data_IF_347751772868
#
_entry.id   IF_347751772868
#
_cell.length_a   1.000
_cell.length_b   1.000
_cell.length_c   1.000
_cell.angle_alpha   90.00
_cell.angle_beta   90.00
_cell.angle_gamma   90.00
#
_symmetry.space_group_name_H-M   'P 1'
#
loop_
_entity.id
_entity.type
_entity.pdbx_description
1 polymer ?
#
# COMPACT_ATOMS: atom_id res chain seq x y z
N UNK A 1 -2.83 -21.70 5.50
CA UNK A 1 -2.22 -22.24 6.49
C UNK A 1 -1.13 -22.90 6.49
N UNK A 2 -0.77 -23.71 5.38
CA UNK A 2 0.30 -24.91 5.00
C UNK A 2 1.29 -24.39 4.95
N UNK A 3 1.23 -23.12 4.29
CA UNK A 3 2.47 -22.50 4.01
C UNK A 3 3.32 -21.80 5.35
N UNK A 4 2.38 -21.23 6.13
CA UNK A 4 3.10 -20.80 7.50
C UNK A 4 3.51 -21.80 8.35
N UNK A 5 2.99 -23.23 8.17
CA UNK A 5 3.77 -24.29 9.07
C UNK A 5 4.80 -24.87 8.38
N UNK A 6 5.40 -24.49 6.74
CA UNK A 6 6.32 -24.94 6.80
C UNK A 6 7.28 -23.35 6.59
N UNK A 7 6.51 -22.47 7.12
CA UNK A 7 7.91 -21.36 7.30
C UNK A 7 8.48 -21.59 8.67
N UNK A 8 7.38 -22.17 9.70
CA UNK A 8 7.79 -22.06 11.17
C UNK A 8 8.68 -23.29 10.86
N UNK A 9 8.30 -24.49 10.56
CA UNK A 9 9.56 -25.65 9.98
C UNK A 9 10.68 -25.57 9.40
N UNK A 10 10.83 -24.40 9.16
CA UNK A 10 12.27 -24.65 8.39
C UNK A 10 12.80 -23.67 9.24
N UNK A 11 12.31 -22.44 9.91
CA UNK A 11 12.75 -21.71 11.28
C UNK A 11 13.00 -22.66 12.14
N UNK A 12 12.80 -23.39 12.39
CA UNK A 12 12.83 -24.64 14.14
C UNK A 12 14.26 -25.72 13.56
N UNK A 13 14.14 -25.73 12.02
CA UNK A 13 15.60 -26.46 11.50
C UNK A 13 16.45 -25.53 11.43
N UNK A 14 16.53 -23.92 11.69
CA UNK A 14 17.53 -23.26 11.74
C UNK A 14 18.16 -23.11 9.73
N UNK A 15 16.62 -23.28 9.14
CA UNK A 15 17.06 -22.71 8.22
C UNK A 15 16.30 -21.62 7.52
N UNK A 16 16.87 -20.62 7.87
CA UNK A 16 16.16 -19.07 7.70
C UNK A 16 16.00 -18.75 6.93
N UNK A 17 17.09 -18.54 5.99
CA UNK A 17 17.09 -18.33 4.12
C UNK A 17 15.58 -18.76 3.88
N UNK A 18 15.16 -20.42 3.77
CA UNK A 18 14.28 -20.96 3.39
C UNK A 18 12.41 -20.35 4.25
N UNK A 19 13.08 -20.10 5.61
CA UNK A 19 11.82 -19.04 6.35
C UNK A 19 11.40 -17.95 5.79
N UNK A 20 12.57 -17.01 5.68
CA UNK A 20 12.27 -15.96 4.82
C UNK A 20 11.64 -15.65 3.78
N UNK A 21 12.02 -16.61 2.73
CA UNK A 21 11.35 -16.77 1.52
C UNK A 21 10.12 -17.29 1.71
N UNK A 22 9.77 -17.92 2.55
CA UNK A 22 8.46 -18.32 2.38
C UNK A 22 7.30 -17.23 3.30
N UNK A 23 8.20 -16.25 4.42
CA UNK A 23 7.51 -15.42 5.21
C UNK A 23 7.25 -14.26 4.08
N UNK A 24 7.99 -13.90 3.05
CA UNK A 24 8.22 -12.85 1.87
C UNK A 24 7.04 -13.06 1.09
N UNK A 25 6.40 -14.56 0.75
CA UNK A 25 5.23 -14.65 0.23
C UNK A 25 4.01 -14.45 1.31
N UNK A 26 4.28 -15.39 2.60
CA UNK A 26 3.30 -14.94 2.84
C UNK A 26 2.83 -13.21 3.64
N UNK A 27 3.33 -12.39 3.11
CA UNK A 27 3.34 -11.11 3.65
C UNK A 27 2.48 -10.35 2.33
N UNK A 28 2.75 -11.08 1.15
CA UNK A 28 1.73 -10.47 0.44
C UNK A 28 -0.06 -10.99 0.19
N UNK A 29 -0.07 -12.26 0.45
CA UNK A 29 -1.20 -12.70 1.01
C UNK A 29 -2.02 -12.09 2.25
N UNK A 30 -1.65 -12.24 3.25
CA UNK A 30 -1.67 -12.02 4.90
C UNK A 30 -0.66 -10.40 5.84
N UNK A 31 -0.48 -9.45 4.87
CA UNK A 31 0.29 -8.63 5.12
C UNK A 31 -0.52 -7.54 6.35
N UNK A 32 -1.84 -7.71 6.46
CA UNK A 32 -2.72 -7.04 7.46
C UNK A 32 -2.91 -8.28 8.93
N UNK A 33 -2.03 -9.27 8.61
CA UNK A 33 -2.11 -10.05 10.02
C UNK A 33 -0.88 -9.98 10.69
N UNK A 34 -0.83 -9.05 12.22
CA UNK A 34 0.05 -9.14 13.26
C UNK A 34 1.14 -10.14 13.29
N UNK A 35 0.35 -11.63 13.52
CA UNK A 35 1.37 -12.62 13.93
C UNK A 35 2.64 -12.87 12.27
N UNK A 36 2.20 -12.82 11.14
CA UNK A 36 2.74 -12.90 10.26
C UNK A 36 4.58 -12.36 10.22
N UNK A 37 4.37 -11.12 10.67
CA UNK A 37 5.07 -10.02 10.55
C UNK A 37 5.88 -10.19 12.14
N UNK A 38 5.38 -10.33 13.57
CA UNK A 38 6.01 -10.95 14.26
C UNK A 38 6.56 -12.65 14.11
N UNK A 39 6.25 -13.33 13.57
CA UNK A 39 6.60 -14.82 13.22
C UNK A 39 8.21 -14.63 11.91
N UNK A 40 8.22 -13.32 11.31
CA UNK A 40 9.31 -12.75 9.90
C UNK A 40 10.03 -12.30 10.89
N UNK A 41 9.77 -11.45 12.10
CA UNK A 41 10.87 -10.84 13.08
C UNK A 41 11.99 -12.17 13.18
N UNK A 42 11.59 -13.21 14.15
CA UNK A 42 11.99 -13.81 14.44
C UNK A 42 12.85 -14.89 13.52
N UNK A 43 12.90 -14.44 12.55
CA UNK A 43 14.10 -14.97 11.27
C UNK A 43 15.09 -14.41 11.07
N UNK A 44 15.08 -12.98 11.54
CA UNK A 44 15.94 -11.74 11.62
C UNK A 44 17.36 -12.46 12.53
N UNK A 45 18.40 -12.27 12.26
CA UNK A 45 19.31 -12.76 13.26
C UNK A 45 20.10 -11.85 13.61
N UNK A 46 20.23 -11.03 12.85
CA UNK A 46 22.02 -9.83 13.19
C UNK A 46 21.55 -8.10 12.60
N UNK A 47 19.92 -8.34 12.25
CA UNK A 47 19.12 -6.98 12.23
C UNK A 47 18.63 -6.59 13.11
N UNK A 48 18.79 -5.83 14.08
CA UNK A 48 17.54 -5.14 15.16
C UNK A 48 17.08 -4.11 14.82
N UNK A 49 17.62 -3.09 13.73
CA UNK A 49 16.71 -2.22 13.22
C UNK A 49 15.33 -2.77 12.41
N UNK A 50 15.41 -3.48 11.72
CA UNK A 50 14.95 -4.73 10.80
C UNK A 50 13.87 -5.22 11.25
N UNK A 51 14.43 -5.86 12.47
CA UNK A 51 13.09 -6.24 13.63
C UNK A 51 12.78 -5.53 14.33
N UNK A 52 12.90 -4.66 14.85
CA UNK A 52 12.03 -3.38 15.15
C UNK A 52 11.14 -2.71 14.20
N UNK A 53 11.61 -2.88 13.49
CA UNK A 53 10.41 -2.71 12.12
C UNK A 53 9.38 -3.46 11.99
N UNK A 54 9.66 -4.66 11.58
CA UNK A 54 8.57 -6.01 11.80
C UNK A 54 7.90 -6.06 12.67
N UNK A 55 8.20 -5.73 14.50
CA UNK A 55 7.25 -5.43 15.43
C UNK A 55 6.15 -4.41 15.56
N UNK A 56 7.09 -3.69 14.96
CA UNK A 56 6.19 -2.29 15.08
C UNK A 56 5.40 -2.11 13.98
N UNK A 57 5.14 -3.08 12.61
CA UNK A 57 4.48 -3.50 11.95
C UNK A 57 3.54 -3.96 12.46
N UNK A 58 3.42 -5.36 13.24
CA UNK A 58 3.06 -6.19 14.15
C UNK A 58 1.82 -4.82 14.84
N UNK A 59 2.17 -4.81 15.57
CA UNK A 59 1.54 -3.62 16.39
C UNK A 59 1.08 -2.66 16.03
N UNK A 60 0.91 -2.14 14.56
CA UNK A 60 0.43 -1.43 14.05
C UNK A 60 -0.98 -1.97 13.27
N UNK A 61 -0.70 -3.24 13.28
CA UNK A 61 -2.10 -3.71 12.92
C UNK A 61 -2.68 -4.73 13.10
N UNK A 62 -2.72 -4.68 14.60
CA UNK A 62 -3.88 -5.42 15.86
C UNK A 62 -3.71 -4.38 16.91
N UNK A 63 -5.14 -4.09 16.89
CA UNK A 63 -6.21 -3.71 17.65
C UNK A 63 -6.80 -4.41 19.11
N UNK A 64 -6.35 -5.71 19.33
CA UNK A 64 -6.74 -6.63 20.40
C UNK A 64 -5.42 -6.64 21.01
N UNK A 65 -5.11 -5.92 22.11
CA UNK A 65 -3.99 -6.26 23.07
C UNK A 65 -3.78 -7.58 23.93
N UNK A 66 -4.81 -8.56 23.68
CA UNK A 66 -4.91 -9.66 24.24
C UNK A 66 -3.50 -10.67 23.64
N UNK A 67 -4.01 -10.54 22.08
CA UNK A 67 -2.38 -10.66 20.98
C UNK A 67 -0.93 -10.04 21.53
N UNK A 68 -1.04 -9.05 21.71
CA UNK A 68 0.28 -8.18 21.81
C UNK A 68 0.90 -8.21 22.91
N UNK A 69 1.11 -8.77 23.86
CA UNK A 69 1.69 -8.61 25.17
C UNK A 69 3.22 -9.21 25.14
N UNK A 70 3.38 -10.31 24.03
CA UNK A 70 4.82 -10.85 23.82
C UNK A 70 5.72 -9.49 22.76
N UNK A 71 4.63 -9.45 22.06
CA UNK A 71 5.19 -8.08 20.80
C UNK A 71 6.19 -6.94 21.85
N UNK A 72 5.23 -6.45 22.27
CA UNK A 72 5.75 -5.50 23.21
C UNK A 72 7.28 -5.43 24.22
N UNK A 73 6.61 -7.28 24.61
CA UNK A 73 7.76 -7.64 25.28
C UNK A 73 9.66 -7.72 24.88
N UNK A 74 9.06 -8.23 23.09
CA UNK A 74 10.17 -8.54 22.48
C UNK A 74 11.47 -7.29 21.68
N UNK A 75 9.74 -6.37 21.87
CA UNK A 75 10.16 -5.24 21.22
C UNK A 75 10.99 -4.33 22.40
N UNK A 76 10.21 -3.94 23.21
CA UNK A 76 10.71 -3.73 24.54
C UNK A 76 12.50 -4.60 24.42
N UNK A 77 12.89 -5.04 24.64
CA UNK A 77 14.07 -6.49 24.64
C UNK A 77 14.96 -5.07 23.58
N UNK A 78 14.63 -5.43 22.37
CA UNK A 78 15.44 -4.40 21.08
C UNK A 78 15.62 -3.12 21.33
N UNK A 79 14.72 -2.98 21.79
CA UNK A 79 14.71 -1.24 22.10
C UNK A 79 15.72 -0.60 23.18
N UNK A 80 15.99 -1.55 24.37
CA UNK A 80 16.90 -1.46 25.63
C UNK A 80 18.18 -1.58 24.75
N UNK A 81 18.24 -3.31 24.26
CA UNK A 81 19.86 -3.46 23.60
C UNK A 81 19.98 -2.20 22.77
N UNK A 82 19.39 -1.48 21.85
CA UNK A 82 19.77 -0.25 20.92
C UNK A 82 19.54 1.10 21.87
N UNK A 83 19.83 0.92 22.82
CA UNK A 83 19.68 2.18 24.06
C UNK A 83 18.59 3.58 23.57
N UNK A 84 17.55 2.54 23.45
CA UNK A 84 16.39 3.14 23.08
C UNK A 84 15.20 3.31 24.45
N UNK A 85 15.75 3.83 25.45
CA UNK A 85 15.38 3.94 27.15
C UNK A 85 13.49 4.24 26.84
N UNK A 86 13.57 5.48 26.49
CA UNK A 86 12.19 5.60 26.87
C UNK A 86 10.82 5.07 26.00
N UNK A 87 11.56 5.10 24.45
CA UNK A 87 10.62 4.03 23.58
C UNK A 87 10.30 2.60 24.55
N UNK A 88 11.33 2.24 25.00
CA UNK A 88 10.96 1.04 25.51
C UNK A 88 10.14 0.87 26.72
N UNK A 89 10.19 1.82 27.43
CA UNK A 89 8.99 2.44 28.78
C UNK A 89 7.70 2.70 28.28
N UNK A 90 7.47 2.87 26.74
CA UNK A 90 5.94 3.27 25.80
C UNK A 90 5.73 1.64 26.12
N UNK A 91 6.68 1.17 25.85
CA UNK A 91 5.73 -0.35 25.35
C UNK A 91 5.73 -1.45 26.67
N UNK A 92 6.68 -1.16 27.74
CA UNK A 92 6.52 -1.65 28.70
C UNK A 92 5.28 -1.30 29.75
N UNK A 93 5.20 0.28 29.75
CA UNK A 93 3.62 0.52 30.13
C UNK A 93 2.07 -0.19 29.44
N UNK A 94 2.30 -0.06 28.28
CA UNK A 94 1.31 -0.85 27.58
C UNK A 94 1.08 -2.33 27.81
N UNK A 95 2.20 -2.98 27.85
CA UNK A 95 1.94 -4.08 28.22
C UNK A 95 1.26 -3.92 29.53
N UNK A 96 2.26 -3.50 30.54
CA UNK A 96 1.95 -3.71 31.92
C UNK A 96 0.34 -3.00 32.19
N UNK A 97 0.22 -1.57 31.71
CA UNK A 97 -1.91 -1.35 31.51
C UNK A 97 -2.79 -2.16 31.26
N UNK A 98 -2.75 -3.26 30.47
CA UNK A 98 -3.01 -4.04 29.67
C UNK A 98 -2.80 -5.50 30.44
N UNK A 99 -2.25 -6.40 31.45
CA UNK A 99 -1.67 -6.89 32.24
C UNK A 99 -2.82 -6.50 33.84
N UNK A 100 -2.79 -5.21 33.92
CA UNK A 100 -3.12 -4.80 34.76
C UNK A 100 -4.91 -4.88 35.49
N UNK A 101 -5.55 -4.18 33.69
CA UNK A 101 -6.86 -4.09 33.44
C UNK A 101 -7.29 -5.48 33.17
N UNK A 102 -6.83 -6.57 32.84
CA UNK A 102 -7.23 -8.06 32.94
C UNK A 102 -7.14 -8.88 34.30
N UNK A 103 -6.45 -8.20 35.33
CA UNK A 103 -6.12 -8.73 36.61
C UNK A 103 -4.89 -10.05 36.63
N UNK A 104 -4.18 -9.93 35.39
CA UNK A 104 -2.98 -10.94 35.23
C UNK A 104 -2.14 -10.37 36.00
N UNK A 105 -1.41 -11.16 35.93
CA UNK A 105 0.44 -11.24 37.02
C UNK A 105 1.42 -10.85 35.47
N UNK A 106 2.00 -9.78 36.44
CA UNK A 106 3.27 -9.13 35.06
C UNK A 106 3.94 -10.11 35.21
N UNK A 107 4.91 -10.74 33.76
CA UNK A 107 5.88 -11.70 33.79
C UNK A 107 6.97 -10.87 34.24
N UNK A 108 8.54 -12.58 34.95
CA UNK A 108 9.31 -11.99 35.32
C UNK A 108 10.35 -11.19 34.21
N UNK A 109 10.30 -11.04 33.03
CA UNK A 109 10.85 -10.54 31.56
C UNK A 109 10.53 -9.28 32.00
N UNK A 110 9.20 -9.10 32.08
CA UNK A 110 8.88 -7.84 32.12
C UNK A 110 9.65 -7.02 33.40
N UNK A 111 9.63 -7.17 34.60
CA UNK A 111 10.20 -6.81 35.49
C UNK A 111 11.95 -6.30 35.27
N UNK A 112 12.54 -7.49 34.56
CA UNK A 112 14.04 -7.26 34.28
C UNK A 112 13.92 -6.33 33.46
N UNK A 113 13.37 -6.31 32.22
CA UNK A 113 13.21 -5.03 31.32
C UNK A 113 12.87 -3.75 31.46
N UNK A 114 11.89 -3.70 32.76
CA UNK A 114 11.26 -2.46 33.42
C UNK A 114 12.69 -1.80 33.97
N UNK A 115 13.35 -2.69 34.92
CA UNK A 115 14.53 -2.26 35.60
C UNK A 115 15.30 -1.73 34.96
N UNK A 116 15.93 -2.26 33.91
CA UNK A 116 16.90 -1.66 32.80
C UNK A 116 16.61 -0.33 31.97
N UNK A 117 15.60 -0.29 31.63
CA UNK A 117 14.68 0.69 30.82
C UNK A 117 14.90 2.08 31.64
N UNK A 118 14.07 1.95 33.10
CA UNK A 118 13.96 2.95 34.27
C UNK A 118 14.54 3.84 34.85
N UNK A 119 15.97 3.65 34.34
CA UNK A 119 17.28 4.55 34.71
C UNK A 119 17.19 5.67 33.82
N UNK A 120 16.17 5.93 32.96
CA UNK A 120 15.89 7.48 32.14
C UNK A 120 14.84 7.89 32.55
N UNK A 121 14.23 8.98 32.55
CA UNK A 121 13.15 9.92 33.05
C UNK A 121 12.61 9.68 31.59
N UNK A 122 11.00 9.28 31.49
CA UNK A 122 10.15 8.87 30.62
C UNK A 122 9.66 10.08 30.05
N UNK A 123 9.97 10.93 28.92
CA UNK A 123 9.34 11.96 28.26
C UNK A 123 7.97 11.55 27.15
N UNK A 124 8.29 10.55 26.81
CA UNK A 124 7.63 10.13 25.25
C UNK A 124 6.40 9.34 26.12
N UNK A 125 5.37 9.83 25.49
CA UNK A 125 3.67 9.19 25.58
C UNK A 125 3.24 8.00 24.54
N UNK A 126 3.63 8.21 23.70
CA UNK A 126 3.99 7.11 22.66
C UNK A 126 4.99 6.69 21.54
N UNK A 127 5.30 5.88 21.11
CA UNK A 127 6.14 5.15 19.91
C UNK A 127 5.31 5.59 18.64
N UNK A 128 4.39 6.27 17.92
CA UNK A 128 4.42 6.84 16.56
C UNK A 128 5.50 7.31 15.73
N UNK A 129 6.18 7.82 16.00
CA UNK A 129 7.38 8.52 15.92
C UNK A 129 8.41 7.00 15.31
N UNK A 130 8.68 6.19 16.06
CA UNK A 130 9.40 5.19 16.24
C UNK A 130 8.95 4.30 14.80
N UNK A 131 7.85 4.14 15.17
CA UNK A 131 6.92 3.21 14.19
C UNK A 131 7.14 3.80 12.57
N UNK A 132 6.98 5.40 12.48
CA UNK A 132 6.99 5.90 10.98
C UNK A 132 8.79 5.80 10.75
N UNK A 133 9.60 5.59 11.73
CA UNK A 133 11.17 5.28 11.21
C UNK A 133 11.13 4.31 10.87
N UNK A 134 10.89 2.89 11.60
CA UNK A 134 11.08 1.73 11.38
C UNK A 134 10.13 0.94 10.31
N UNK A 135 8.81 0.96 10.64
CA UNK A 135 8.20 0.05 9.51
C UNK A 135 8.44 0.07 7.85
N UNK A 136 9.17 1.15 7.94
CA UNK A 136 9.56 1.37 6.16
C UNK A 136 10.93 0.58 5.90
N UNK A 137 11.48 0.10 6.81
CA UNK A 137 12.47 -0.56 6.76
C UNK A 137 12.37 -2.31 6.76
N UNK A 138 10.95 -2.69 7.16
CA UNK A 138 10.34 -3.95 7.69
C UNK A 138 10.12 -4.37 6.15
N UNK A 139 8.97 -3.37 5.77
CA UNK A 139 8.15 -3.30 4.04
C UNK A 139 8.92 -3.33 3.16
N UNK A 140 10.24 -2.45 2.80
CA UNK A 140 11.50 -2.69 2.12
C UNK A 140 12.13 -3.92 2.00
N UNK A 141 12.09 -4.72 3.18
CA UNK A 141 13.14 -5.87 2.88
C UNK A 141 12.05 -6.87 2.62
N UNK A 142 10.73 -6.92 3.40
CA UNK A 142 9.91 -8.00 2.59
C UNK A 142 9.13 -7.67 1.26
N UNK A 143 9.07 -7.02 0.53
CA UNK A 143 9.01 -6.57 -0.68
C UNK A 143 10.36 -6.05 -1.69
N UNK A 144 11.78 -6.52 -1.00
CA UNK A 144 12.77 -6.08 -1.68
C UNK A 144 12.57 -6.76 -3.08
N UNK A 145 11.79 -7.86 -3.89
CA UNK A 145 11.92 -8.49 -4.70
C UNK A 145 11.36 -7.22 -5.92
N UNK A 146 10.38 -6.77 -5.81
CA UNK A 146 9.42 -5.61 -6.26
C UNK A 146 10.52 -4.48 -6.81
N UNK A 147 10.28 -3.92 -7.77
CA UNK A 147 10.52 -3.07 -8.42
C UNK A 147 9.63 -1.94 -8.36
N UNK A 148 10.35 -0.50 -8.10
CA UNK A 148 9.33 0.76 -8.09
C UNK A 148 8.73 1.02 -9.24
N UNK A 149 7.92 1.32 -9.36
CA UNK A 149 6.77 2.12 -10.17
C UNK A 149 6.28 3.26 -10.26
N UNK A 150 6.60 4.11 -10.95
CA UNK A 150 6.15 5.18 -11.28
C UNK A 150 4.51 5.33 -11.54
N UNK A 151 3.53 5.86 -10.70
CA UNK A 151 2.43 5.96 -11.57
C UNK A 151 1.73 7.48 -10.86
N UNK A 152 0.45 7.81 -12.21
CA UNK A 152 0.41 9.72 -11.67
C UNK A 152 -1.25 9.22 -10.91
N UNK A 153 -1.56 10.15 -9.85
CA UNK A 153 -2.68 10.03 -9.57
C UNK A 153 -3.72 10.56 -10.26
N UNK A 154 -4.91 10.10 -11.41
CA UNK A 154 -5.50 10.72 -12.76
C UNK A 154 -7.18 10.88 -12.04
N UNK A 155 -7.59 10.43 -11.10
CA UNK A 155 -8.73 10.08 -10.77
C UNK A 155 -8.79 10.36 -8.90
N UNK A 156 -9.40 11.12 -8.24
CA UNK A 156 -10.41 11.02 -7.03
C UNK A 156 -11.97 11.00 -6.99
N UNK A 157 -12.51 9.98 -6.30
CA UNK A 157 -13.42 9.80 -6.31
C UNK A 157 -13.74 9.10 -4.93
N UNK A 158 -15.67 9.10 -4.69
CA UNK A 158 -15.98 8.49 -3.48
C UNK A 158 -17.04 7.31 -3.74
N UNK A 159 -16.03 6.08 -3.11
CA UNK A 159 -17.42 5.03 -3.65
C UNK A 159 -18.51 5.10 -2.55
N UNK A 160 -19.46 4.09 -2.92
CA UNK A 160 -20.94 3.84 -2.38
C UNK A 160 -21.03 3.80 -1.40
N UNK A 161 -19.59 3.48 -0.41
CA UNK A 161 -19.80 3.79 1.16
C UNK A 161 -19.30 4.53 1.89
N UNK A 162 -19.16 5.80 0.46
CA UNK A 162 -18.24 6.98 1.02
C UNK A 162 -17.69 7.47 1.38
N UNK A 163 -16.75 6.31 0.93
CA UNK A 163 -14.79 6.14 1.37
C UNK A 163 -14.03 6.68 -0.06
N UNK A 164 -13.11 7.44 0.37
CA UNK A 164 -12.29 8.45 -0.82
C UNK A 164 -11.44 7.38 -1.41
N UNK A 165 -11.47 7.15 -2.57
CA UNK A 165 -10.69 6.50 -3.72
C UNK A 165 -9.68 7.13 -4.53
N UNK A 166 -8.46 7.01 -5.16
CA UNK A 166 -7.58 7.62 -5.77
C UNK A 166 -7.27 6.55 -6.67
N UNK A 167 -7.39 6.93 -8.02
CA UNK A 167 -7.28 5.88 -8.92
C UNK A 167 -6.16 6.96 -9.75
N UNK A 168 -4.99 5.36 -9.77
CA UNK A 168 -3.52 5.55 -10.05
C UNK A 168 -3.43 4.87 -11.66
N UNK A 169 -2.11 5.36 -12.53
CA UNK A 169 -1.49 5.12 -13.65
C UNK A 169 -0.57 4.96 -13.99
N UNK A 170 0.30 4.17 -14.91
CA UNK A 170 1.74 4.31 -15.40
C UNK A 170 1.67 4.98 -16.86
N UNK A 171 -0.13 4.87 -17.36
CA UNK A 171 -0.30 5.86 -18.62
C UNK A 171 -0.41 4.48 -19.99
N UNK A 172 -0.27 3.88 -19.34
CA UNK A 172 0.02 2.36 -20.59
C UNK A 172 -0.70 1.52 -20.21
N UNK A 173 -0.46 0.69 -18.73
CA UNK A 173 -1.11 -0.45 -18.66
C UNK A 173 -0.86 -1.10 -17.17
N UNK A 174 -1.03 -0.43 -16.46
CA UNK A 174 -0.75 -0.02 -15.28
C UNK A 174 -2.12 0.83 -14.63
N UNK A 175 -3.06 0.27 -14.01
CA UNK A 175 -3.92 1.09 -13.52
C UNK A 175 -4.56 0.00 -12.34
N UNK A 176 -4.62 1.22 -10.86
CA UNK A 176 -5.35 0.45 -9.95
C UNK A 176 -5.77 1.68 -9.17
N UNK A 177 -6.82 1.26 -8.21
CA UNK A 177 -7.85 1.81 -6.99
C UNK A 177 -6.98 1.47 -5.43
N UNK A 178 -7.08 2.88 -4.75
CA UNK A 178 -6.49 2.63 -3.45
C UNK A 178 -7.47 3.52 -2.53
N UNK A 179 -7.38 2.87 -1.06
CA UNK A 179 -8.04 3.97 -0.61
C UNK A 179 -6.91 5.02 -0.27
N UNK A 180 -7.70 6.36 0.09
CA UNK A 180 -6.51 7.50 0.44
C UNK A 180 -5.71 7.23 1.66
N UNK A 181 -6.26 6.67 2.60
CA UNK A 181 -5.84 6.31 3.69
C UNK A 181 -4.64 4.92 3.79
N UNK A 182 -4.75 4.29 3.09
CA UNK A 182 -3.74 3.35 2.89
C UNK A 182 -2.48 3.29 3.50
N UNK A 183 -1.92 4.72 2.54
CA UNK A 183 -0.53 4.89 2.62
C UNK A 183 -0.02 6.44 3.25
N UNK A 184 0.56 6.65 3.69
CA UNK A 184 0.35 8.07 4.51
C UNK A 184 0.73 9.46 3.48
N UNK A 185 0.97 8.66 2.32
CA UNK A 185 1.93 9.19 1.06
C UNK A 185 0.62 10.10 0.33
N UNK A 186 -0.66 9.23 0.81
CA UNK A 186 -1.95 9.22 0.14
C UNK A 186 -2.77 10.68 0.26
N UNK A 187 -2.62 10.85 1.81
CA UNK A 187 -3.29 11.94 2.24
C UNK A 187 -3.26 13.01 1.61
N UNK A 188 -2.16 13.52 1.08
CA UNK A 188 -2.04 14.92 0.60
C UNK A 188 -1.70 15.14 -0.82
N UNK A 189 -1.91 14.00 -1.38
CA UNK A 189 -1.69 14.05 -2.90
C UNK A 189 -2.33 14.20 -3.62
N UNK A 190 -2.03 14.84 -4.86
CA UNK A 190 -3.05 15.93 -6.26
C UNK A 190 -3.12 15.43 -7.02
N UNK A 191 -4.04 15.80 -7.89
CA UNK A 191 -4.09 14.95 -9.42
C UNK A 191 -3.27 15.95 -10.05
N UNK A 192 -2.26 14.60 -10.71
CA UNK A 192 -1.12 15.04 -11.39
C UNK A 192 -0.24 14.85 -10.70
N UNK A 193 -0.24 14.30 -9.76
CA UNK A 193 1.35 14.19 -8.81
C UNK A 193 1.41 12.75 -9.10
N UNK A 194 3.03 12.48 -9.37
CA UNK A 194 3.43 11.68 -9.65
C UNK A 194 3.78 10.70 -8.49
N UNK A 195 3.53 9.31 -7.97
CA UNK A 195 3.92 8.57 -7.35
C UNK A 195 4.67 7.20 -7.20
N UNK A 196 6.00 6.65 -6.37
CA UNK A 196 6.51 5.13 -6.62
C UNK A 196 5.44 4.20 -5.50
N UNK A 197 5.34 3.55 -6.07
CA UNK A 197 4.89 2.27 -5.56
C UNK A 197 5.63 1.21 -6.02
N UNK A 198 6.07 0.02 -4.95
CA UNK A 198 6.15 -1.30 -5.46
C UNK A 198 4.71 -2.35 -5.50
N UNK A 199 4.37 -2.64 -7.21
CA UNK A 199 3.32 -3.73 -7.16
C UNK A 199 3.50 -4.57 -7.38
N UNK A 200 2.41 -5.59 -6.45
CA UNK A 200 2.28 -6.85 -6.92
C UNK A 200 1.09 -7.18 -7.99
N UNK A 201 1.70 -7.83 -9.18
CA UNK A 201 0.79 -8.25 -9.74
C UNK A 201 -0.24 -9.63 -9.56
N UNK A 202 -1.18 -9.61 -8.96
CA UNK A 202 -1.94 -10.74 -8.67
C UNK A 202 -2.92 -11.43 -10.28
N UNK A 203 -3.12 -12.50 -10.13
CA UNK A 203 -3.81 -13.52 -11.14
C UNK A 203 -4.80 -13.53 -10.33
N UNK A 204 -6.37 -12.89 -10.94
CA UNK A 204 -7.75 -13.24 -10.36
C UNK A 204 -8.43 -14.34 -11.93
N UNK A 205 -8.48 -15.32 -11.52
CA UNK A 205 -9.35 -16.47 -11.85
C UNK A 205 -11.20 -15.82 -11.62
N UNK A 206 -11.75 -15.64 -13.35
CA UNK A 206 -13.10 -15.08 -13.20
C UNK A 206 -13.53 -16.33 -13.59
N UNK A 207 -14.69 -17.01 -13.40
CA UNK A 207 -15.91 -17.46 -14.17
C UNK A 207 -16.36 -16.66 -14.98
N UNK A 208 -16.91 -16.45 -16.36
CA UNK A 208 -17.75 -15.54 -16.68
C UNK A 208 -18.89 -16.25 -17.94
N UNK A 209 -19.58 -15.68 -18.30
CA UNK A 209 -20.61 -16.56 -19.09
C UNK A 209 -19.52 -16.69 -20.48
N UNK A 210 -19.44 -17.64 -20.97
CA UNK A 210 -19.16 -17.91 -22.71
C UNK A 210 -20.00 -17.00 -23.69
N UNK A 211 -19.45 -16.06 -24.98
CA UNK A 211 -19.85 -15.42 -25.54
C UNK A 211 -21.48 -15.95 -26.18
N UNK A 212 -21.08 -17.21 -25.95
CA UNK A 212 -22.55 -18.21 -26.69
C UNK A 212 -23.11 -19.02 -25.82
N UNK A 213 -24.21 -18.83 -25.54
CA UNK A 213 -25.02 -19.61 -24.04
C UNK A 213 -24.52 -20.95 -24.09
N UNK A 214 -24.47 -21.64 -24.91
CA UNK A 214 -24.18 -22.90 -25.11
C UNK A 214 -23.04 -23.56 -25.00
N UNK A 215 -21.68 -23.27 -25.02
CA UNK A 215 -20.34 -23.20 -24.09
C UNK A 215 -20.42 -23.07 -22.69
N UNK A 216 -21.77 -22.77 -21.69
CA UNK A 216 -21.73 -22.35 -20.59
C UNK A 216 -21.03 -21.36 -19.98
N UNK A 217 -19.67 -21.80 -19.08
CA UNK A 217 -18.91 -20.71 -18.64
C UNK A 217 -17.51 -21.02 -19.41
N UNK A 218 -17.09 -19.93 -19.38
CA UNK A 218 -15.05 -19.86 -19.44
C UNK A 218 -14.38 -19.11 -18.40
N UNK A 219 -13.75 -19.53 -17.93
CA UNK A 219 -12.68 -18.84 -17.36
C UNK A 219 -11.56 -17.99 -17.79
N UNK A 220 -12.13 -16.61 -17.56
CA UNK A 220 -10.87 -15.36 -17.77
C UNK A 220 -9.98 -15.00 -16.73
N UNK A 221 -8.71 -15.14 -17.03
CA UNK A 221 -7.43 -14.79 -16.18
C UNK A 221 -7.65 -13.08 -16.29
N UNK A 222 -7.89 -12.45 -15.60
CA UNK A 222 -7.71 -10.84 -15.19
C UNK A 222 -6.52 -11.21 -14.34
N UNK A 223 -5.57 -9.75 -14.24
CA UNK A 223 -4.43 -9.41 -13.52
C UNK A 223 -4.63 -8.17 -12.56
N UNK A 224 -4.68 -7.87 -11.47
CA UNK A 224 -5.08 -6.50 -10.56
C UNK A 224 -3.67 -6.11 -10.18
N UNK A 225 -3.62 -5.28 -10.09
CA UNK A 225 -1.65 -4.42 -9.63
C UNK A 225 -2.29 -3.99 -8.26
N UNK A 226 -1.86 -4.86 -6.95
CA UNK A 226 -1.71 -4.33 -5.22
C UNK A 226 -0.63 -3.47 -5.38
N UNK A 227 -0.83 -2.79 -5.03
CA UNK A 227 0.16 -1.62 -4.35
C UNK A 227 0.80 -2.16 -2.69
N UNK A 228 2.05 -2.36 -2.28
CA UNK A 228 2.38 -2.51 -1.40
C UNK A 228 2.96 -1.97 -0.38
N UNK A 229 4.31 -0.53 -1.46
CA UNK A 229 4.65 0.53 -0.47
C UNK A 229 4.70 1.09 -1.05
N UNK A 230 4.28 2.75 -0.62
CA UNK A 230 4.27 3.48 -1.14
C UNK A 230 5.05 4.91 -1.24
N UNK A 231 5.89 5.70 -2.24
CA UNK A 231 6.61 7.13 -1.77
C UNK A 231 6.43 7.85 -2.67
N UNK A 232 7.08 9.00 -2.32
CA UNK A 232 7.46 10.54 -3.13
C UNK A 232 8.34 10.24 -4.13
N UNK A 233 7.33 10.50 -5.50
CA UNK A 233 8.07 10.48 -6.86
C UNK A 233 8.84 12.00 -6.83
N UNK A 234 9.90 12.23 -7.43
CA UNK A 234 10.56 13.43 -8.15
C UNK A 234 10.04 14.18 -9.06
N UNK A 235 9.61 13.94 -9.69
CA UNK A 235 9.00 13.56 -11.35
C UNK A 235 7.87 15.14 -11.06
N UNK A 236 7.76 16.10 -11.58
CA UNK A 236 6.56 17.07 -12.20
C UNK A 236 5.72 16.42 -11.91
N UNK A 237 4.65 16.97 -11.61
CA UNK A 237 2.81 16.35 -11.99
C UNK A 237 2.59 16.42 -13.86
N UNK A 238 2.00 15.79 -13.61
CA UNK A 238 1.98 14.63 -15.46
C UNK A 238 2.66 14.18 -16.48
N UNK A 239 4.38 14.32 -15.45
CA UNK A 239 5.29 14.18 -16.77
C UNK A 239 5.57 12.52 -17.16
N UNK A 240 4.89 11.34 -16.78
CA UNK A 240 4.88 10.28 -17.18
C UNK A 240 3.94 9.65 -18.07
N UNK A 241 2.93 10.87 -18.16
CA UNK A 241 1.61 10.80 -19.35
C UNK A 241 1.95 11.89 -20.43
N UNK A 242 1.83 10.96 -22.05
CA UNK A 242 1.93 11.90 -23.14
C UNK A 242 1.45 12.92 -23.32
N UNK A 243 1.95 13.98 -24.12
CA UNK A 243 1.38 15.01 -24.72
C UNK A 243 0.26 14.68 -25.90
N UNK A 244 -1.03 15.07 -25.82
CA UNK A 244 -1.55 14.98 -27.01
C UNK A 244 -2.29 16.17 -27.41
N UNK A 245 -2.12 16.27 -28.86
CA UNK A 245 -2.92 17.58 -29.27
C UNK A 245 -4.29 16.72 -29.92
N UNK A 246 -5.38 17.65 -30.03
CA UNK A 246 -6.49 16.94 -30.54
C UNK A 246 -7.40 18.02 -30.56
N UNK A 247 -8.40 18.19 -31.59
CA UNK A 247 -9.81 18.60 -31.94
C UNK A 247 -11.00 18.45 -30.85
N UNK A 248 -11.43 19.47 -30.56
CA UNK A 248 -13.03 18.94 -29.90
C UNK A 248 -13.72 18.33 -30.76
N UNK A 249 -14.58 17.65 -31.08
CA UNK A 249 -15.34 17.13 -31.86
C UNK A 249 -17.01 16.56 -31.58
N UNK A 250 -17.27 16.40 -30.19
CA UNK A 250 -18.48 16.66 -29.51
C UNK A 250 -18.43 17.09 -27.90
N UNK A 251 -19.52 17.74 -27.84
CA UNK A 251 -19.58 17.85 -26.31
C UNK A 251 -21.03 16.92 -25.33
N UNK A 252 -21.14 16.52 -25.00
CA UNK A 252 -22.38 15.51 -24.75
C UNK A 252 -22.26 16.27 -23.05
N UNK A 253 -23.81 16.87 -22.60
CA UNK A 253 -23.79 17.77 -21.81
C UNK A 253 -24.39 16.92 -20.76
N UNK A 254 -25.38 15.59 -21.54
CA UNK A 254 -25.95 15.03 -20.75
C UNK A 254 -24.73 13.84 -19.86
N UNK A 255 -23.86 13.52 -20.51
CA UNK A 255 -23.04 12.45 -19.83
C UNK A 255 -21.61 12.99 -19.22
N UNK A 256 -21.58 14.39 -19.02
CA UNK A 256 -20.82 15.69 -18.78
C UNK A 256 -19.67 14.91 -19.48
N UNK A 257 -19.42 15.13 -20.96
CA UNK A 257 -17.35 14.78 -21.37
C UNK A 257 -17.38 15.18 -22.50
N UNK A 258 -16.14 15.42 -22.87
CA UNK A 258 -16.09 16.35 -23.81
C UNK A 258 -14.73 14.62 -24.81
N UNK A 259 -15.51 14.47 -25.63
CA UNK A 259 -15.14 13.88 -27.18
C UNK A 259 -13.78 14.64 -28.34
N UNK A 260 -13.10 13.94 -28.03
CA UNK A 260 -12.02 15.03 -29.19
C UNK A 260 -11.06 13.84 -30.21
N UNK A 261 -10.67 14.21 -31.21
CA UNK A 261 -9.79 13.71 -32.40
C UNK A 261 -8.67 14.22 -32.21
N UNK A 262 -7.33 13.06 -32.26
CA UNK A 262 -6.15 13.27 -32.02
C UNK A 262 -5.70 13.42 -33.82
N UNK A 263 -4.70 14.34 -33.69
CA UNK A 263 -3.73 14.62 -35.51
C UNK A 263 -3.65 13.25 -36.12
N UNK A 264 -3.62 12.17 -35.30
CA UNK A 264 -3.57 10.58 -35.63
C UNK A 264 -4.97 9.73 -35.99
N UNK A 265 -6.28 10.52 -35.77
CA UNK A 265 -7.57 10.16 -36.23
C UNK A 265 -7.65 9.09 -35.23
N UNK A 266 -7.42 9.57 -33.61
CA UNK A 266 -8.37 8.67 -32.61
C UNK A 266 -8.58 9.14 -31.90
N UNK A 267 -9.84 8.48 -31.50
CA UNK A 267 -10.67 8.76 -30.73
C UNK A 267 -10.12 9.27 -28.95
N UNK A 268 -10.23 10.28 -28.60
CA UNK A 268 -10.01 10.66 -27.07
C UNK A 268 -11.05 11.19 -26.31
N UNK A 269 -11.11 11.06 -25.03
CA UNK A 269 -12.19 11.33 -24.24
C UNK A 269 -11.89 12.25 -22.38
N UNK A 270 -12.27 13.65 -22.74
CA UNK A 270 -12.08 14.04 -21.18
C UNK A 270 -13.56 13.67 -20.42
N UNK A 271 -13.09 13.16 -19.45
CA UNK A 271 -14.94 13.13 -18.41
C UNK A 271 -14.66 14.33 -18.00
N UNK A 272 -14.73 15.75 -18.23
CA UNK A 272 -15.36 16.28 -17.75
C UNK A 272 -15.90 17.91 -18.25
N UNK A 273 -17.24 18.53 -18.60
CA UNK A 273 -17.03 19.32 -19.38
C UNK A 273 -16.34 20.78 -19.00
N UNK A 274 -15.41 21.72 -19.60
CA UNK A 274 -15.09 22.76 -19.39
C UNK A 274 -15.77 23.45 -20.24
N UNK A 275 -16.25 24.75 -19.11
CA UNK A 275 -17.23 25.70 -19.72
C UNK A 275 -16.48 26.27 -21.18
N UNK A 276 -15.20 26.90 -21.33
CA UNK A 276 -14.12 27.31 -21.90
C UNK A 276 -13.83 26.57 -23.33
N UNK A 277 -14.25 25.25 -23.72
CA UNK A 277 -14.31 24.38 -24.42
C UNK A 277 -15.54 24.28 -25.29
N UNK A 278 -15.69 24.55 -26.66
CA UNK A 278 -16.39 24.29 -27.96
C UNK A 278 -15.72 23.67 -28.73
N UNK A 279 -16.58 23.18 -29.64
CA UNK A 279 -16.67 22.22 -30.73
C UNK A 279 -16.11 22.96 -31.54
N UNK A 280 -14.77 22.35 -32.31
CA UNK A 280 -13.80 22.66 -33.35
C UNK A 280 -12.54 23.21 -32.35
N UNK A 281 -12.40 23.55 -30.88
CA UNK A 281 -11.21 23.94 -30.43
C UNK A 281 -10.21 23.15 -30.39
N UNK A 282 -9.21 23.87 -31.09
CA UNK A 282 -7.56 22.72 -30.63
C UNK A 282 -7.67 23.01 -29.20
N UNK A 283 -7.06 21.89 -28.75
CA UNK A 283 -6.82 21.53 -27.47
C UNK A 283 -5.37 20.94 -27.26
N UNK A 284 -4.62 20.82 -26.28
CA UNK A 284 -3.56 19.98 -25.56
C UNK A 284 -3.72 19.23 -24.39
N UNK A 285 -3.54 18.16 -24.05
CA UNK A 285 -3.36 17.36 -23.04
C UNK A 285 -2.50 16.54 -22.71
N UNK A 286 -2.79 15.77 -21.24
CA UNK A 286 -2.05 14.50 -20.96
C UNK A 286 -2.91 13.27 -21.09
N UNK A 287 -2.37 12.49 -21.94
CA UNK A 287 -3.39 11.44 -22.21
C UNK A 287 -2.99 10.16 -21.45
N UNK A 288 -3.92 9.15 -21.04
CA UNK A 288 -3.78 8.03 -20.67
C UNK A 288 -4.77 6.66 -21.39
N UNK A 289 -4.28 5.89 -21.45
CA UNK A 289 -4.96 4.14 -21.47
C UNK A 289 -5.59 3.91 -20.10
N UNK A 290 -7.16 4.24 -20.55
CA UNK A 290 -7.91 3.18 -19.71
C UNK A 290 -8.66 2.37 -20.04
N UNK A 291 -8.70 0.73 -19.29
CA UNK A 291 -9.87 0.16 -18.92
C UNK A 291 -11.00 0.00 -19.03
N UNK A 292 -12.08 0.40 -20.07
CA UNK A 292 -13.09 0.86 -19.44
C UNK A 292 -14.19 -0.94 -19.93
N UNK A 293 -14.53 -1.89 -19.38
CA UNK A 293 -14.80 -3.31 -19.47
C UNK A 293 -13.94 -3.90 -20.26
N UNK A 294 -14.05 -4.33 -21.62
CA UNK A 294 -13.33 -4.96 -22.44
C UNK A 294 -12.30 -4.59 -23.36
N UNK A 295 -12.38 -3.09 -23.57
CA UNK A 295 -12.18 -2.24 -24.41
C UNK A 295 -11.08 -1.17 -23.68
N UNK A 296 -10.21 -0.65 -24.26
CA UNK A 296 -9.06 0.11 -23.83
C UNK A 296 -9.30 1.77 -24.68
N UNK A 297 -10.16 2.38 -23.63
CA UNK A 297 -10.03 3.98 -23.99
C UNK A 297 -9.23 4.74 -23.74
N UNK A 298 -8.75 5.79 -24.81
CA UNK A 298 -7.80 6.70 -24.53
C UNK A 298 -8.62 7.92 -23.59
N UNK A 299 -8.29 8.58 -22.46
CA UNK A 299 -8.38 9.29 -21.53
C UNK A 299 -7.71 10.52 -21.46
N UNK A 300 -8.35 12.03 -21.58
CA UNK A 300 -7.49 13.03 -21.22
C UNK A 300 -7.52 13.37 -20.21
N UNK A 301 -6.29 14.29 -19.63
CA UNK A 301 -6.19 14.81 -18.20
C UNK A 301 -5.57 16.62 -18.71
N UNK A 302 -5.74 17.28 -17.88
CA UNK A 302 -4.69 18.48 -18.07
C UNK A 302 -5.57 19.40 -19.43
N UNK A 303 -6.28 18.98 -19.53
CA UNK A 303 -6.95 19.57 -21.00
C UNK A 303 -6.42 20.94 -21.15
N UNK A 304 -6.28 22.36 -22.20
CA UNK A 304 -5.98 23.38 -22.25
C UNK A 304 -5.83 23.44 -23.83
N UNK A 305 -7.10 25.04 -24.06
CA UNK A 305 -7.06 25.23 -25.32
C UNK A 305 -5.74 25.75 -25.79
N UNK A 306 -5.39 25.89 -26.80
CA UNK A 306 -4.09 26.23 -27.78
C UNK A 306 -4.83 27.72 -28.56
#
# INVERSE_FOLDING_TARGET
WLLREKALLHFKNNELDLAIKIYKQLVLELADKHYVWQEFSDCIVSDNSLKIGMLSKALSLEKNEDFLGDIHLELSKLLIDDNLLENALVELEAYKKHRELKGWKLSPQYEDLFKKASSNKQSLTDNRELYKKFIPLAENFAYADFLWTEVVLVDKWKDDKGKDRLTFTDGKSIEFVIGKNRFEVLKQSELGQILKFKLHKQEIKKEVEAKFAWLGKTVVTEYKHIPLVGEKSEKKHWDILEDTFAIVDYINKEKNIIHAITTENKEVFFPQIKPELQIGDFVTAKSYIKKVKDENRTELRQIQKI
#
